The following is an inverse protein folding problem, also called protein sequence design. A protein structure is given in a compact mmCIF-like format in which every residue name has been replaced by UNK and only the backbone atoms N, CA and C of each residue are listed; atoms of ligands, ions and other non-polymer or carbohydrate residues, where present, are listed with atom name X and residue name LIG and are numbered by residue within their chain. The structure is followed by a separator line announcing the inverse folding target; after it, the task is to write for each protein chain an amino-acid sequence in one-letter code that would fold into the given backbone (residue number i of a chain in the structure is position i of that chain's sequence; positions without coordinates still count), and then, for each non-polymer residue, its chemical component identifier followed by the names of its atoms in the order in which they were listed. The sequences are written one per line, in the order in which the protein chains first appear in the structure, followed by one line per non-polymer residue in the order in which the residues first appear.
data_IF_412055294719
#
_entry.id   IF_412055294719
#
_cell.length_a   1.000
_cell.length_b   1.000
_cell.length_c   1.000
_cell.angle_alpha   90.00
_cell.angle_beta   90.00
_cell.angle_gamma   90.00
#
_symmetry.space_group_name_H-M   'P 1'
#
loop_
_entity.id
_entity.type
_entity.pdbx_description
1 polymer ?
#
# COMPACT_ATOMS: atom_id res chain seq x y z
N UNK A 1 -17.45 -9.69 0.84
CA UNK A 1 -18.33 -8.81 1.04
C UNK A 1 -17.92 -7.47 2.31
N UNK A 2 -16.89 -7.02 1.55
CA UNK A 2 -16.69 -5.59 2.69
C UNK A 2 -18.69 -4.62 2.60
N UNK A 3 -18.66 -5.52 3.96
CA UNK A 3 -19.98 -4.32 4.68
C UNK A 3 -19.73 -2.89 4.32
N UNK A 4 -20.33 -2.44 3.31
CA UNK A 4 -20.88 -0.85 3.21
C UNK A 4 -20.07 -0.02 4.45
N UNK A 5 -18.83 0.59 4.86
CA UNK A 5 -19.13 1.22 5.49
C UNK A 5 -17.24 1.73 6.21
N UNK A 6 -16.74 0.90 5.98
CA UNK A 6 -15.53 1.13 7.02
C UNK A 6 -13.85 0.64 5.84
N UNK A 7 -14.22 -0.02 5.00
CA UNK A 7 -13.08 -0.62 3.92
C UNK A 7 -12.68 0.32 2.99
N UNK A 8 -13.57 1.55 2.59
CA UNK A 8 -13.34 2.12 1.62
C UNK A 8 -12.89 3.92 2.45
N UNK A 9 -13.24 3.87 3.67
CA UNK A 9 -13.04 5.41 4.30
C UNK A 9 -11.24 5.60 4.48
N UNK A 10 -10.21 4.32 5.18
CA UNK A 10 -9.06 4.41 5.46
C UNK A 10 -8.12 4.51 4.05
N UNK A 11 -8.36 3.51 3.66
CA UNK A 11 -7.11 2.89 2.23
C UNK A 11 -7.29 4.00 1.39
N UNK A 12 -8.11 4.34 0.59
CA UNK A 12 -8.31 5.48 -0.49
C UNK A 12 -7.76 6.31 -0.12
N UNK A 13 -8.15 7.61 1.20
CA UNK A 13 -7.77 8.45 1.31
C UNK A 13 -6.24 8.76 1.34
N UNK A 14 -5.80 7.88 2.38
CA UNK A 14 -5.08 7.65 2.56
C UNK A 14 -3.42 7.35 1.97
N UNK A 15 -3.75 6.97 0.59
CA UNK A 15 -3.11 6.81 -0.43
C UNK A 15 -3.02 7.59 -1.77
N UNK A 16 -4.38 8.43 -1.89
CA UNK A 16 -4.56 8.86 -2.65
C UNK A 16 -4.42 10.84 -2.71
N UNK A 17 -3.26 10.98 -1.26
CA UNK A 17 -3.29 12.62 -1.42
C UNK A 17 -2.05 13.05 -2.53
N UNK A 18 -1.77 14.35 -2.59
CA UNK A 18 -1.07 14.99 -3.90
C UNK A 18 0.44 14.84 -3.30
N UNK A 19 1.13 14.33 -4.48
CA UNK A 19 2.36 14.00 -3.51
C UNK A 19 2.43 12.38 -3.19
N UNK A 20 1.58 11.44 -2.88
CA UNK A 20 1.36 10.48 -2.45
C UNK A 20 2.12 9.52 -3.36
N UNK A 21 2.25 9.47 -4.82
CA UNK A 21 2.61 8.66 -5.61
C UNK A 21 4.05 9.43 -6.46
N UNK A 22 5.17 9.60 -5.69
CA UNK A 22 5.92 10.36 -6.75
C UNK A 22 6.07 8.81 -7.74
N UNK A 23 6.34 9.18 -8.90
CA UNK A 23 7.00 8.21 -10.20
C UNK A 23 8.01 8.95 -10.90
N UNK A 24 8.94 8.21 -11.28
CA UNK A 24 10.28 8.83 -11.98
C UNK A 24 9.70 9.10 -13.66
N UNK A 25 11.08 9.47 -14.30
CA UNK A 25 10.88 10.09 -15.51
C UNK A 25 11.24 9.34 -16.56
N UNK A 26 11.47 8.27 -16.05
CA UNK A 26 11.96 6.83 -16.81
C UNK A 26 10.99 5.97 -17.04
N UNK A 27 10.33 5.37 -18.43
CA UNK A 27 9.42 4.58 -18.64
C UNK A 27 10.24 3.87 -19.40
N UNK A 28 10.14 2.02 -18.57
CA UNK A 28 10.51 1.44 -19.73
C UNK A 28 9.53 0.20 -20.51
N UNK A 29 10.14 0.24 -21.89
CA UNK A 29 9.19 -0.63 -22.40
C UNK A 29 10.30 -2.09 -23.03
N UNK A 30 10.10 -3.24 -22.08
CA UNK A 30 11.39 -4.24 -22.40
C UNK A 30 10.45 -5.39 -23.66
N UNK A 31 11.61 -5.29 -24.59
CA UNK A 31 10.45 -6.96 -25.63
C UNK A 31 10.21 -7.66 -25.09
N UNK A 32 10.59 -8.06 -23.76
CA UNK A 32 9.54 -9.28 -23.26
C UNK A 32 9.97 -9.01 -21.48
N UNK A 33 8.25 -8.61 -21.17
CA UNK A 33 7.74 -7.86 -20.43
C UNK A 33 7.56 -8.68 -19.00
N UNK A 34 7.60 -10.56 -19.52
CA UNK A 34 7.97 -11.14 -18.26
C UNK A 34 8.83 -11.46 -17.83
N UNK A 35 9.63 -11.42 -18.45
CA UNK A 35 11.16 -12.10 -18.24
C UNK A 35 11.58 -10.64 -17.43
N UNK A 36 11.18 -9.75 -17.84
CA UNK A 36 12.00 -8.41 -17.38
C UNK A 36 11.42 -8.18 -16.20
N UNK A 37 10.29 -8.23 -15.87
CA UNK A 37 9.46 -8.14 -14.49
C UNK A 37 9.99 -9.27 -13.43
N UNK A 38 10.56 -10.58 -13.95
CA UNK A 38 10.32 -11.89 -13.34
C UNK A 38 12.39 -11.21 -13.08
N UNK A 39 12.66 -10.27 -13.86
CA UNK A 39 14.47 -10.02 -12.72
C UNK A 39 14.64 -9.01 -12.59
N UNK A 40 13.82 -7.83 -12.34
CA UNK A 40 13.70 -6.79 -11.01
C UNK A 40 13.97 -6.70 -9.74
N UNK A 41 14.71 -6.24 -9.14
CA UNK A 41 14.99 -6.58 -8.13
C UNK A 41 14.68 -4.84 -7.93
N UNK A 42 13.91 -4.56 -6.71
CA UNK A 42 13.73 -3.43 -5.84
C UNK A 42 14.29 -3.16 -4.85
N UNK A 43 14.62 -2.02 -3.91
CA UNK A 43 15.49 -1.33 -3.24
C UNK A 43 14.69 -0.25 -2.80
N UNK A 44 14.31 0.13 -0.92
CA UNK A 44 14.11 0.95 -0.62
C UNK A 44 14.78 1.54 0.38
N UNK A 45 15.30 2.89 0.92
CA UNK A 45 15.90 3.00 1.83
C UNK A 45 15.39 4.02 2.50
N UNK A 46 15.67 4.28 4.06
CA UNK A 46 15.27 5.37 4.58
C UNK A 46 16.26 6.34 5.34
N UNK A 47 16.65 7.20 5.25
CA UNK A 47 17.74 8.59 5.38
C UNK A 47 19.12 7.02 5.29
N UNK A 48 18.93 6.73 4.06
CA UNK A 48 20.25 5.74 4.21
C UNK A 48 20.37 4.23 4.53
N UNK A 49 19.16 4.31 5.33
CA UNK A 49 19.14 2.31 6.14
C UNK A 49 18.32 2.02 5.15
N UNK A 50 19.10 0.77 4.69
CA UNK A 50 17.78 -0.13 3.82
C UNK A 50 16.76 -0.77 4.36
N UNK A 51 15.54 -0.35 4.03
CA UNK A 51 14.25 -0.59 4.58
C UNK A 51 13.48 -1.70 3.95
N UNK A 52 13.43 -1.91 2.95
CA UNK A 52 13.13 -3.00 2.04
C UNK A 52 14.17 -3.37 0.94
N UNK A 53 13.50 -5.22 0.98
CA UNK A 53 14.46 -5.47 -0.47
C UNK A 53 13.42 -6.47 -1.03
N UNK A 54 13.08 -6.67 -1.98
CA UNK A 54 12.28 -7.66 -3.11
C UNK A 54 12.67 -8.04 -4.28
N UNK A 55 12.17 -8.97 -4.80
CA UNK A 55 12.25 -9.35 -6.31
C UNK A 55 10.82 -9.36 -6.89
N UNK A 56 10.38 -8.74 -7.91
CA UNK A 56 9.22 -9.46 -8.57
C UNK A 56 9.20 -10.65 -8.86
N UNK A 57 9.49 -11.46 -8.82
CA UNK A 57 9.69 -13.07 -9.10
C UNK A 57 8.69 -13.73 -7.84
N UNK A 58 8.77 -13.13 -6.39
CA UNK A 58 8.14 -12.95 -5.41
C UNK A 58 6.69 -12.72 -5.37
N UNK A 59 6.51 -12.05 -5.98
CA UNK A 59 4.74 -11.13 -5.77
C UNK A 59 3.89 -12.74 -5.63
N UNK A 60 3.19 -12.34 -5.19
CA UNK A 60 1.81 -13.84 -5.01
C UNK A 60 1.13 -13.84 -6.48
N UNK A 61 1.38 -12.70 -7.12
CA UNK A 61 0.41 -12.33 -8.23
C UNK A 61 1.62 -11.98 -9.60
N UNK A 62 1.38 -12.89 -10.73
CA UNK A 62 2.00 -12.24 -12.06
C UNK A 62 1.23 -11.01 -12.22
N UNK A 63 1.77 -10.58 -13.70
CA UNK A 63 0.95 -9.26 -14.25
C UNK A 63 0.25 -9.83 -15.04
N UNK A 64 -0.19 -11.30 -15.43
CA UNK A 64 -0.91 -11.41 -16.35
C UNK A 64 -2.02 -11.98 -14.89
N UNK A 65 -2.19 -12.26 -14.22
CA UNK A 65 -3.06 -12.62 -13.18
C UNK A 65 -3.22 -11.45 -12.23
N UNK A 66 -2.67 -10.63 -12.02
CA UNK A 66 -3.32 -9.05 -11.24
C UNK A 66 -3.71 -8.49 -12.64
N UNK A 67 -3.88 -8.72 -13.83
CA UNK A 67 -4.87 -7.72 -15.10
C UNK A 67 -6.34 -8.36 -15.13
N UNK A 68 -6.17 -10.03 -14.72
CA UNK A 68 -7.34 -11.03 -14.34
C UNK A 68 -8.03 -10.54 -13.34
N UNK A 69 -7.47 -10.62 -12.26
CA UNK A 69 -7.74 -10.42 -10.79
C UNK A 69 -9.07 -9.37 -10.89
N UNK A 70 -7.94 -8.19 -11.30
CA UNK A 70 -8.72 -6.94 -11.50
C UNK A 70 -10.01 -6.47 -12.62
N UNK A 71 -9.29 -7.60 -13.45
CA UNK A 71 -10.83 -7.79 -14.37
C UNK A 71 -12.19 -8.30 -13.99
N UNK A 72 -12.08 -9.20 -13.18
CA UNK A 72 -12.72 -10.02 -12.18
C UNK A 72 -13.56 -9.17 -11.10
N UNK A 73 -12.86 -8.00 -11.00
CA UNK A 73 -13.58 -6.79 -9.74
C UNK A 73 -14.02 -5.99 -10.28
N UNK A 74 -14.48 -5.70 -11.54
CA UNK A 74 -14.85 -4.40 -12.59
C UNK A 74 -15.51 -3.63 -11.69
N UNK A 75 -16.23 -4.74 -11.46
CA UNK A 75 -17.95 -4.08 -10.30
C UNK A 75 -17.17 -3.63 -8.72
N UNK A 76 -16.25 -3.77 -8.30
CA UNK A 76 -16.42 -3.00 -7.13
C UNK A 76 -16.28 -1.67 -6.91
N UNK A 77 -16.92 -1.03 -5.84
CA UNK A 77 -17.49 0.36 -6.12
C UNK A 77 -17.02 0.49 -4.37
N UNK A 78 -16.56 1.81 -4.12
CA UNK A 78 -16.53 2.33 -3.22
C UNK A 78 -16.62 4.23 -3.10
N UNK A 79 -16.92 4.64 -1.65
CA UNK A 79 -16.43 5.98 -1.76
C UNK A 79 -15.31 6.68 -1.54
N UNK A 80 -14.98 7.41 -2.60
CA UNK A 80 -13.91 8.63 -2.49
C UNK A 80 -14.55 10.24 -2.34
N UNK A 81 -14.02 10.86 -1.42
CA UNK A 81 -14.90 12.06 -1.40
C UNK A 81 -15.96 12.23 -1.72
N UNK A 82 -16.79 11.47 -1.00
CA UNK A 82 -18.48 11.34 -1.48
C UNK A 82 -18.92 10.73 -2.57
N UNK A 83 -18.16 10.55 -3.39
CA UNK A 83 -18.40 10.14 -4.39
C UNK A 83 -18.20 8.54 -4.64
N UNK A 84 -19.32 8.13 -5.90
CA UNK A 84 -18.93 6.35 -5.90
C UNK A 84 -17.86 6.18 -7.16
N UNK A 85 -16.79 5.71 -6.87
CA UNK A 85 -15.59 5.52 -8.12
C UNK A 85 -15.02 3.85 -7.74
N UNK A 86 -15.18 3.37 -8.73
CA UNK A 86 -14.68 1.86 -9.24
C UNK A 86 -13.11 2.20 -10.05
N UNK A 87 -12.96 0.20 -10.45
CA UNK A 87 -12.26 0.18 -11.21
C UNK A 87 -12.22 0.79 -12.62
N UNK A 88 -11.77 1.71 -13.19
CA UNK A 88 -11.50 2.08 -14.79
C UNK A 88 -11.42 0.68 -15.75
N UNK A 89 -12.54 -0.11 -15.41
CA UNK A 89 -12.52 -1.59 -16.07
C UNK A 89 -13.87 -1.44 -16.58
N UNK A 90 -14.03 -1.90 -17.89
CA UNK A 90 -15.43 -1.96 -18.50
C UNK A 90 -15.40 -3.25 -19.71
N UNK A 91 -15.90 -4.38 -19.17
CA UNK A 91 -16.52 -5.46 -19.73
C UNK A 91 -15.03 -6.13 -20.26
N UNK A 92 -14.56 -6.25 -19.02
CA UNK A 92 -13.38 -7.00 -18.96
C UNK A 92 -12.00 -6.58 -19.33
N UNK A 93 -12.22 -5.60 -19.54
CA UNK A 93 -11.07 -4.35 -20.45
C UNK A 93 -10.32 -2.92 -19.61
N UNK A 94 -9.05 -3.61 -19.37
CA UNK A 94 -7.99 -2.74 -18.32
C UNK A 94 -8.13 -1.35 -20.01
N UNK A 95 -8.17 -0.11 -19.96
CA UNK A 95 -8.06 0.93 -20.74
C UNK A 95 -6.36 1.13 -20.84
N UNK A 96 -6.28 1.70 -21.95
CA UNK A 96 -4.32 1.72 -22.25
C UNK A 96 -3.81 2.63 -21.53
N UNK A 97 -4.67 3.29 -21.01
CA UNK A 97 -3.76 4.75 -19.98
C UNK A 97 -4.12 4.48 -18.52
N UNK A 98 -4.12 3.08 -18.24
CA UNK A 98 -4.36 2.64 -16.70
C UNK A 98 -2.93 2.18 -16.37
N UNK A 99 -2.54 3.03 -15.04
CA UNK A 99 -1.29 2.39 -14.19
C UNK A 99 -2.00 1.37 -13.09
N UNK A 100 -1.39 0.23 -13.05
CA UNK A 100 -1.34 -0.93 -12.08
C UNK A 100 -0.56 -0.81 -11.24
N UNK A 101 -0.97 -0.68 -10.16
CA UNK A 101 0.09 -0.85 -8.70
C UNK A 101 0.32 -2.26 -8.31
N UNK A 102 1.42 -3.00 -8.46
CA UNK A 102 1.51 -3.98 -8.12
C UNK A 102 1.54 -4.60 -6.63
N UNK A 103 1.36 -4.01 -5.78
CA UNK A 103 1.41 -3.39 -4.51
C UNK A 103 2.46 -3.17 -3.90
N UNK A 104 3.19 -3.63 -2.30
CA UNK A 104 3.94 -3.61 -1.40
C UNK A 104 5.06 -4.74 -1.33
N UNK A 105 6.45 -4.78 -0.99
CA UNK A 105 7.15 -6.21 -0.79
C UNK A 105 6.80 -6.35 0.95
N UNK A 106 7.73 -7.09 1.18
CA UNK A 106 7.65 -7.25 2.52
C UNK A 106 8.29 -5.82 3.20
N UNK A 107 8.34 -5.77 4.75
CA UNK A 107 9.25 -4.99 5.13
C UNK A 107 8.27 -3.69 5.67
N UNK A 108 7.12 -3.37 5.52
CA UNK A 108 5.91 -2.06 5.94
C UNK A 108 6.05 -2.16 7.11
N UNK A 109 5.90 -1.00 7.41
CA UNK A 109 5.40 -0.80 8.71
C UNK A 109 4.97 -1.34 10.06
N UNK A 110 3.52 -1.80 8.82
CA UNK A 110 2.65 -2.57 9.55
C UNK A 110 2.67 -4.20 9.28
N UNK A 111 3.19 -5.32 10.00
CA UNK A 111 3.53 -6.50 9.88
C UNK A 111 2.87 -7.14 10.60
N UNK A 112 1.28 -6.79 10.94
CA UNK A 112 0.10 -6.80 11.82
C UNK A 112 0.29 -6.42 13.02
N UNK A 113 -0.95 -6.54 13.64
CA UNK A 113 -0.88 -6.41 15.53
C UNK A 113 0.11 -7.54 16.41
N UNK A 114 0.88 -7.08 16.86
CA UNK A 114 1.28 -7.10 18.17
C UNK A 114 0.70 -7.65 19.25
N UNK A 115 0.88 -8.79 20.01
CA UNK A 115 0.55 -9.34 21.91
C UNK A 115 -0.35 -8.77 22.40
N UNK A 116 0.86 -7.67 22.50
CA UNK A 116 0.91 -6.44 23.83
C UNK A 116 -0.60 -5.43 22.89
N UNK A 117 0.08 -5.37 21.69
CA UNK A 117 -1.40 -4.40 21.31
C UNK A 117 -3.21 -4.79 21.23
N UNK A 118 -2.91 -6.28 21.21
CA UNK A 118 -3.73 -6.90 21.15
C UNK A 118 -4.51 -7.16 22.66
N UNK A 119 -3.69 -7.08 23.67
CA UNK A 119 -4.33 -7.36 25.32
C UNK A 119 -4.80 -6.23 25.72
N UNK A 120 -3.88 -5.08 25.55
CA UNK A 120 -3.99 -3.60 25.83
C UNK A 120 -5.73 -3.40 25.09
N UNK A 121 -5.45 -3.65 23.65
CA UNK A 121 -7.00 -2.81 23.09
C UNK A 121 -8.28 -3.67 23.27
N UNK A 122 -8.13 -4.88 23.75
CA UNK A 122 -8.94 -5.71 24.42
C UNK A 122 -9.41 -5.54 25.94
N UNK A 123 -8.50 -4.82 26.85
CA UNK A 123 -8.51 -4.64 27.85
C UNK A 123 -9.54 -3.17 27.64
N UNK A 124 -9.16 -2.04 26.77
CA UNK A 124 -9.78 -0.84 26.75
C UNK A 124 -11.06 -1.18 26.05
N UNK A 125 -11.43 -2.13 25.40
CA UNK A 125 -12.63 -2.46 25.15
C UNK A 125 -13.76 -2.94 26.31
N UNK A 126 -12.89 -3.72 27.22
CA UNK A 126 -13.62 -4.35 28.35
C UNK A 126 -14.00 -3.40 29.33
N UNK A 127 -13.37 -2.45 29.57
CA UNK A 127 -12.93 -1.21 30.67
C UNK A 127 -13.68 -0.30 29.81
N UNK A 128 -15.03 -0.22 28.97
CA UNK A 128 -15.83 0.75 28.78
C UNK A 128 -16.00 1.14 27.27
N UNK A 129 -14.88 0.59 26.47
CA UNK A 129 -14.58 1.08 24.98
C UNK A 129 -15.95 0.42 24.01
N UNK A 130 -17.21 0.38 24.39
CA UNK A 130 -18.49 -0.33 23.87
C UNK A 130 -18.85 0.66 22.66
N UNK A 131 -18.72 1.70 22.58
CA UNK A 131 -19.18 2.53 21.77
C UNK A 131 -18.35 1.51 20.15
N UNK A 132 -17.34 1.25 20.09
CA UNK A 132 -15.97 0.99 19.02
C UNK A 132 -15.88 -0.70 19.52
N UNK A 133 -16.08 -0.86 18.09
CA UNK A 133 -15.25 -2.90 17.78
C UNK A 133 -14.01 -3.03 18.84
N UNK A 134 -13.72 -4.09 19.31
CA UNK A 134 -13.11 -4.65 19.73
C UNK A 134 -11.46 -4.21 18.82
N UNK A 135 -11.70 -4.91 17.25
CA UNK A 135 -10.68 -4.73 16.51
C UNK A 135 -10.42 -3.35 16.11
N UNK A 136 -11.03 -2.08 16.46
CA UNK A 136 -10.62 -0.88 16.17
C UNK A 136 -9.73 -0.54 17.47
N UNK A 137 -10.14 -0.74 18.46
CA UNK A 137 -9.31 -0.87 19.68
C UNK A 137 -8.00 -1.11 19.59
N UNK A 138 -7.65 -2.21 19.43
CA UNK A 138 -6.49 -3.07 18.88
C UNK A 138 -5.87 -2.53 17.67
N UNK A 139 -6.54 -2.11 16.44
CA UNK A 139 -5.65 -1.04 15.74
C UNK A 139 -5.10 0.19 16.22
N UNK A 140 -5.69 0.90 17.53
CA UNK A 140 -5.58 2.06 17.90
C UNK A 140 -4.04 1.91 18.56
N UNK A 141 -4.40 0.64 19.09
CA UNK A 141 -3.21 0.70 19.68
C UNK A 141 -1.70 0.27 19.26
N UNK A 142 -2.25 -0.10 18.30
CA UNK A 142 -0.56 -0.74 16.74
C UNK A 142 -0.84 0.88 17.01
N UNK A 143 -1.49 1.27 15.79
CA UNK A 143 -0.91 2.87 15.40
C UNK A 143 -0.27 3.48 16.36
N UNK A 144 -0.53 3.80 17.58
CA UNK A 144 -0.02 4.25 18.43
C UNK A 144 1.38 4.38 19.03
N UNK A 145 1.07 2.98 19.29
CA UNK A 145 2.79 2.31 19.46
C UNK A 145 3.40 2.52 18.19
N UNK A 146 3.48 2.48 16.87
CA UNK A 146 4.12 2.87 15.73
C UNK A 146 4.85 3.83 16.04
N UNK A 147 3.89 5.19 15.99
CA UNK A 147 4.01 6.31 15.90
C UNK A 147 4.82 6.74 16.97
N UNK A 148 4.73 6.45 18.58
CA UNK A 148 5.45 6.44 19.52
C UNK A 148 6.84 5.76 19.34
N UNK A 149 6.85 5.00 18.66
CA UNK A 149 8.54 4.57 18.40
C UNK A 149 8.85 5.19 16.53
N UNK A 150 8.49 5.79 16.39
CA UNK A 150 8.79 6.86 14.91
C UNK A 150 8.77 5.98 13.92
N UNK A 151 7.81 4.78 13.23
CA UNK A 151 7.72 3.91 12.57
C UNK A 151 7.71 4.58 11.43
N UNK A 152 6.71 5.74 11.53
CA UNK A 152 6.02 6.14 10.31
C UNK A 152 7.24 7.32 9.95
N UNK A 153 7.34 7.68 8.50
CA UNK A 153 8.29 8.57 7.93
C UNK A 153 7.91 9.64 8.62
N UNK A 154 8.65 10.68 8.52
CA UNK A 154 8.48 12.33 9.08
C UNK A 154 8.78 13.19 8.10
N UNK A 155 7.96 13.90 8.42
CA UNK A 155 8.68 15.31 8.03
C UNK A 155 10.57 15.79 7.62
N UNK A 156 11.88 15.64 6.56
CA UNK A 156 13.13 15.72 6.56
C UNK A 156 13.42 14.66 6.31
N UNK A 157 12.94 13.73 6.55
CA UNK A 157 13.39 12.08 6.08
C UNK A 157 13.35 11.95 4.68
N UNK A 158 14.41 11.40 3.69
CA UNK A 158 15.07 11.02 2.68
C UNK A 158 14.51 9.74 2.64
N UNK A 159 12.97 9.32 1.57
CA UNK A 159 12.86 7.96 0.84
C UNK A 159 13.70 7.60 -0.49
N UNK A 160 14.41 7.11 -0.79
CA UNK A 160 14.78 5.94 -1.90
C UNK A 160 14.12 5.30 -2.15
N UNK A 161 13.38 5.14 -3.37
CA UNK A 161 13.29 3.66 -4.41
C UNK A 161 14.39 3.77 -5.38
N UNK A 162 14.92 2.30 -5.42
CA UNK A 162 15.68 2.25 -6.53
C UNK A 162 15.08 0.70 -6.87
N UNK A 163 15.00 0.78 -8.74
CA UNK A 163 14.84 -0.45 -9.36
C UNK A 163 15.84 -0.55 -10.14
N UNK A 164 16.40 -2.24 -9.98
CA UNK A 164 17.44 -2.56 -10.91
C UNK A 164 17.28 -2.14 -12.43
N UNK A 165 18.05 -1.28 -13.23
CA UNK A 165 18.12 -1.32 -14.78
C UNK A 165 16.98 -0.17 -14.81
N UNK A 166 16.18 0.28 -14.04
CA UNK A 166 15.25 1.25 -14.22
C UNK A 166 15.14 2.66 -13.85
N UNK A 167 16.71 2.66 -12.55
CA UNK A 167 16.75 4.18 -12.03
C UNK A 167 16.29 4.04 -10.91
N UNK A 168 16.60 5.28 -10.32
CA UNK A 168 16.20 5.47 -8.81
C UNK A 168 15.33 7.10 -8.77
N UNK A 169 14.37 6.85 -7.47
CA UNK A 169 13.63 7.87 -7.60
C UNK A 169 13.67 8.21 -5.72
N UNK A 170 14.38 9.35 -5.50
CA UNK A 170 14.83 9.94 -4.04
C UNK A 170 13.67 10.98 -4.08
N UNK A 171 13.08 11.23 -2.70
CA UNK A 171 11.86 11.89 -2.03
C UNK A 171 11.89 12.22 -0.89
N UNK A 172 11.71 13.36 -0.81
CA UNK A 172 11.81 14.20 0.54
C UNK A 172 10.53 14.33 0.81
N UNK A 173 10.77 13.64 2.46
CA UNK A 173 8.77 14.03 3.14
C UNK A 173 8.79 15.80 3.49
N UNK A 174 7.80 15.59 2.95
CA UNK A 174 7.57 17.03 3.52
C UNK A 174 6.22 17.26 4.40
N UNK A 175 5.50 18.05 5.46
CA UNK A 175 4.69 18.76 5.53
C UNK A 175 3.34 18.44 5.00
#
# INVERSE_FOLDING_TARGET
KCSSGTCGKGFAPGKGAPGYLPVGNLFCIPRDGRACAASVELFLWRNGGGAQKARQSEAIWDFDELVRQSAERQDVRWDFEGREVGLPIHGGIVPARTAILAGTPDGTVFQGVDKSSMALGAWDWIAGGWDRTLVSHVVERQIARERDARRYLQPGEHVVISVDRMGEIDSLIVE
#
